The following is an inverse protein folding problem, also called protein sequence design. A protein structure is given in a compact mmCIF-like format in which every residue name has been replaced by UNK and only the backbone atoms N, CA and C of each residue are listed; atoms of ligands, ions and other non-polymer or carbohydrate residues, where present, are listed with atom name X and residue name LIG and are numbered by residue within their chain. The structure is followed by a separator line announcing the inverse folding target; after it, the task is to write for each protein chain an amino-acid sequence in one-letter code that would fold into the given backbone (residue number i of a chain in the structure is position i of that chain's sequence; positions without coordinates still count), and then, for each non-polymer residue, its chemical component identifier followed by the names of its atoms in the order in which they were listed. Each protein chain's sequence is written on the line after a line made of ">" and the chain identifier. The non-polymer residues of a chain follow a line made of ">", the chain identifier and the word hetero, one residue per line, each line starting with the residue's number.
data_IF_705341611152
#
_entry.id   IF_705341611152
#
_cell.length_a   1.000
_cell.length_b   1.000
_cell.length_c   1.000
_cell.angle_alpha   90.00
_cell.angle_beta   90.00
_cell.angle_gamma   90.00
#
_symmetry.space_group_name_H-M   'P 1'
#
loop_
_entity.id
_entity.type
_entity.pdbx_description
1 polymer ?
#
# COMPACT_ATOMS: atom_id res chain seq x y z
N UNK A 1 -6.11 9.14 4.26
CA UNK A 1 -4.81 10.20 3.29
C UNK A 1 -4.62 10.72 4.70
N UNK A 2 -4.89 10.89 5.65
CA UNK A 2 -4.36 11.94 7.00
C UNK A 2 -3.40 11.28 7.58
N UNK A 3 -3.03 9.98 7.53
CA UNK A 3 -1.81 9.83 8.18
C UNK A 3 -1.00 9.68 6.97
N UNK A 4 -1.42 9.13 5.64
CA UNK A 4 -0.51 9.62 4.47
C UNK A 4 0.36 10.65 4.60
N UNK A 5 -0.14 12.08 4.32
CA UNK A 5 0.35 13.29 4.76
C UNK A 5 1.01 13.72 5.62
N UNK A 6 0.97 12.90 6.85
CA UNK A 6 1.45 13.38 7.62
C UNK A 6 3.02 12.28 8.09
N UNK A 7 2.89 11.13 7.09
CA UNK A 7 4.51 10.65 7.18
C UNK A 7 4.90 11.39 5.81
N UNK A 8 4.13 12.14 4.95
CA UNK A 8 4.74 12.28 3.62
C UNK A 8 5.64 13.90 3.77
N UNK A 9 5.11 14.89 4.86
CA UNK A 9 5.38 15.98 5.60
C UNK A 9 6.15 15.66 6.65
N UNK A 10 6.25 14.60 7.42
CA UNK A 10 6.90 14.60 8.23
C UNK A 10 6.48 14.83 9.88
N UNK A 11 5.17 14.81 9.74
CA UNK A 11 4.64 14.85 11.08
C UNK A 11 4.27 13.62 11.98
N UNK A 12 4.94 13.35 12.65
CA UNK A 12 4.89 12.25 13.99
C UNK A 12 3.65 12.41 15.03
N UNK A 13 2.82 12.72 14.71
CA UNK A 13 2.00 13.14 15.87
C UNK A 13 0.96 11.95 16.11
N UNK A 14 0.59 10.79 15.34
CA UNK A 14 0.49 9.47 15.92
C UNK A 14 1.36 8.17 15.90
N UNK A 15 1.12 7.34 16.49
CA UNK A 15 1.87 6.17 16.51
C UNK A 15 2.35 5.80 14.98
N UNK A 16 1.33 5.55 14.63
CA UNK A 16 1.35 4.95 13.20
C UNK A 16 2.63 6.00 12.00
N UNK A 17 2.15 7.22 12.16
CA UNK A 17 2.98 8.04 11.32
C UNK A 17 4.73 7.81 11.62
N UNK A 18 4.62 7.85 13.33
CA UNK A 18 6.13 7.87 13.80
C UNK A 18 6.73 6.35 13.51
N UNK A 19 5.73 5.50 13.82
CA UNK A 19 6.61 3.71 12.99
C UNK A 19 6.62 3.79 11.76
N UNK A 20 6.08 4.48 10.89
CA UNK A 20 6.54 4.43 9.58
C UNK A 20 7.77 5.61 9.42
N UNK A 21 7.94 6.77 9.56
CA UNK A 21 8.80 7.67 9.87
C UNK A 21 10.01 6.82 10.26
N UNK A 22 10.05 6.16 11.31
CA UNK A 22 11.55 5.43 11.87
C UNK A 22 11.77 4.46 10.67
N UNK A 23 10.50 3.64 10.43
CA UNK A 23 11.24 2.64 9.05
C UNK A 23 11.63 3.19 7.78
N UNK A 24 11.34 4.19 7.29
CA UNK A 24 11.78 5.07 6.46
C UNK A 24 13.16 5.14 6.74
N UNK A 25 13.45 5.72 7.95
CA UNK A 25 14.84 6.20 8.40
C UNK A 25 16.14 5.43 8.57
N UNK A 26 15.11 4.13 8.71
CA UNK A 26 16.41 2.69 8.51
C UNK A 26 16.02 2.45 7.31
N UNK A 27 15.72 2.69 6.27
CA UNK A 27 15.79 2.20 4.96
C UNK A 27 15.28 0.39 4.40
N UNK A 28 13.98 0.76 5.34
CA UNK A 28 13.47 -0.88 5.54
C UNK A 28 11.86 -0.36 4.67
N UNK A 29 11.93 -1.60 3.83
CA UNK A 29 10.78 -1.26 2.93
C UNK A 29 9.59 -0.81 3.93
N UNK A 30 8.85 -0.51 3.46
CA UNK A 30 7.34 0.67 3.82
C UNK A 30 6.15 0.31 2.79
N UNK A 31 5.08 -0.56 3.12
CA UNK A 31 4.28 0.10 1.93
C UNK A 31 2.95 0.41 2.99
N UNK A 32 2.32 1.33 2.02
CA UNK A 32 1.11 2.02 2.87
C UNK A 32 0.25 1.55 1.48
N UNK A 33 -0.87 0.97 2.31
CA UNK A 33 -2.21 0.57 1.34
C UNK A 33 -3.26 1.45 1.98
N UNK A 34 -3.33 2.59 1.41
CA UNK A 34 -4.12 3.72 0.86
C UNK A 34 -5.13 3.92 0.25
N UNK A 35 -6.25 4.37 0.35
CA UNK A 35 -7.49 4.53 0.07
C UNK A 35 -8.19 6.07 -0.15
N UNK A 36 -8.42 6.20 -1.09
CA UNK A 36 -9.24 7.79 -1.10
C UNK A 36 -9.56 8.13 -2.74
N UNK A 37 -11.04 8.60 -2.95
CA UNK A 37 -11.76 8.58 -3.88
C UNK A 37 -12.69 9.75 -3.74
N UNK A 38 -12.77 10.85 -4.51
CA UNK A 38 -11.79 11.43 -5.21
C UNK A 38 -10.45 11.54 -4.92
N UNK A 39 -9.31 11.45 -5.57
CA UNK A 39 -7.74 11.73 -5.10
C UNK A 39 -8.05 13.37 -5.34
N UNK A 40 -7.28 14.02 -4.70
CA UNK A 40 -6.87 15.72 -4.69
C UNK A 40 -5.61 16.00 -5.42
N UNK A 41 -5.67 17.30 -5.75
CA UNK A 41 -3.70 17.31 -6.30
C UNK A 41 -3.32 17.21 -4.99
N UNK A 42 -3.68 17.77 -3.74
CA UNK A 42 -2.48 17.33 -2.46
C UNK A 42 -2.24 16.18 -1.81
N UNK A 43 -3.41 15.27 -2.18
CA UNK A 43 -3.31 13.50 -1.96
C UNK A 43 -2.65 13.16 -3.12
N UNK A 44 -2.31 13.69 -4.27
CA UNK A 44 -2.05 13.11 -5.33
C UNK A 44 0.47 13.34 -4.62
N UNK A 45 0.62 14.75 -4.47
CA UNK A 45 1.60 15.30 -4.75
C UNK A 45 2.15 14.50 -3.25
N UNK A 46 1.50 14.39 -2.05
CA UNK A 46 1.87 13.41 -1.34
C UNK A 46 2.43 12.00 -1.38
N UNK A 47 1.38 11.40 -2.24
CA UNK A 47 1.79 10.12 -2.82
C UNK A 47 3.13 9.99 -3.53
N UNK A 48 3.00 11.14 -4.70
CA UNK A 48 4.32 10.93 -5.53
C UNK A 48 5.94 11.37 -4.14
N UNK A 49 5.40 12.47 -3.65
CA UNK A 49 6.88 12.29 -2.79
C UNK A 49 7.53 11.19 -1.90
N UNK A 50 6.39 10.38 -1.16
CA UNK A 50 6.71 8.93 -0.68
C UNK A 50 7.24 7.84 -2.05
N UNK A 51 6.86 7.97 -3.14
CA UNK A 51 7.01 6.82 -3.67
C UNK A 51 7.98 7.39 -4.23
N UNK A 52 8.67 8.86 -4.52
CA UNK A 52 10.04 9.05 -4.92
C UNK A 52 11.00 8.79 -3.72
N UNK A 53 10.87 8.33 -2.33
CA UNK A 53 11.82 8.01 -1.36
C UNK A 53 11.17 6.46 -1.28
N UNK A 54 11.10 5.84 -2.33
CA UNK A 54 10.85 4.21 -1.96
C UNK A 54 9.80 3.55 -1.22
N UNK A 55 8.60 4.46 -1.07
CA UNK A 55 7.69 3.69 -0.15
C UNK A 55 6.78 3.31 -1.83
N UNK A 56 6.40 2.39 -1.24
CA UNK A 56 5.29 1.18 -2.38
C UNK A 56 3.88 1.92 -1.63
N UNK A 57 2.99 2.74 -2.61
CA UNK A 57 1.79 3.16 -2.40
C UNK A 57 0.99 1.70 -3.02
N UNK A 58 0.16 1.52 -2.32
CA UNK A 58 -0.42 -0.17 -2.44
C UNK A 58 -1.94 0.28 -2.61
N UNK A 59 -2.91 0.89 -3.23
CA UNK A 59 -4.29 1.13 -3.37
C UNK A 59 -4.90 -0.54 -3.23
N UNK A 60 -6.01 -0.65 -2.69
CA UNK A 60 -6.47 -1.66 -2.13
C UNK A 60 -7.84 -1.97 -3.52
N UNK A 61 -7.05 -2.24 -4.22
CA UNK A 61 -8.35 -2.12 -5.65
C UNK A 61 -8.70 -3.36 -5.72
N UNK A 62 -9.87 -4.10 -6.24
CA UNK A 62 -10.87 -4.95 -5.91
C UNK A 62 -10.37 -5.64 -7.70
N UNK A 63 -10.20 -6.75 -7.51
CA UNK A 63 -9.59 -7.40 -9.02
C UNK A 63 -10.59 -8.41 -9.81
N UNK A 64 -11.56 -7.85 -10.64
CA UNK A 64 -12.11 -8.76 -11.08
C UNK A 64 -11.66 -9.48 -12.14
N UNK A 65 -10.85 -9.54 -12.65
CA UNK A 65 -10.55 -10.55 -13.78
C UNK A 65 -9.77 -11.91 -13.27
N UNK A 66 -9.57 -11.62 -12.22
CA UNK A 66 -9.57 -13.21 -11.23
C UNK A 66 -10.40 -13.96 -11.23
N UNK A 67 -11.82 -13.17 -11.08
CA UNK A 67 -12.68 -14.34 -11.37
C UNK A 67 -12.83 -14.13 -9.60
N UNK A 68 -13.28 -13.62 -8.95
CA UNK A 68 -12.88 -13.81 -7.26
C UNK A 68 -14.52 -13.97 -6.85
N UNK A 69 -14.46 -15.09 -6.23
CA UNK A 69 -15.88 -15.61 -5.61
C UNK A 69 -15.96 -15.61 -4.56
N UNK A 70 -15.96 -14.92 -3.60
CA UNK A 70 -16.32 -14.24 -2.39
C UNK A 70 -15.31 -13.07 -2.05
N UNK A 71 -15.43 -12.22 -0.79
CA UNK A 71 -14.74 -11.46 -0.61
C UNK A 71 -14.07 -11.59 0.08
N UNK A 72 -13.60 -12.70 0.83
CA UNK A 72 -12.82 -13.26 1.36
C UNK A 72 -11.68 -13.42 0.81
N UNK A 73 -12.18 -13.91 -0.97
CA UNK A 73 -10.98 -13.89 -1.95
C UNK A 73 -10.43 -12.45 -2.01
N UNK A 74 -11.42 -12.07 -2.58
CA UNK A 74 -10.84 -9.81 -3.06
C UNK A 74 -9.80 -9.60 -2.19
N UNK A 75 -10.07 -10.28 -0.30
CA UNK A 75 -8.84 -9.32 0.50
C UNK A 75 -8.12 -10.40 0.38
N UNK A 76 -7.82 -11.63 -0.15
CA UNK A 76 -6.70 -12.13 -0.66
C UNK A 76 -5.71 -11.71 -1.18
N UNK A 77 -6.61 -11.29 -2.23
CA UNK A 77 -5.76 -10.74 -3.34
C UNK A 77 -4.79 -9.78 -3.12
N UNK A 78 -5.60 -8.78 -2.20
CA UNK A 78 -4.92 -7.06 -1.78
C UNK A 78 -4.06 -7.80 -0.68
N UNK A 79 -3.94 -8.84 0.21
CA UNK A 79 -3.10 -9.02 0.84
C UNK A 79 -1.96 -10.19 0.45
N UNK A 80 -2.36 -10.50 -0.77
CA UNK A 80 -0.93 -11.21 -1.38
C UNK A 80 -0.24 -10.23 -2.32
N UNK A 81 -0.96 -9.24 -2.60
CA UNK A 81 -0.21 -8.22 -3.26
C UNK A 81 0.75 -8.12 -2.23
N UNK A 82 0.02 -7.15 -1.38
CA UNK A 82 1.32 -6.76 0.20
C UNK A 82 2.56 -7.60 0.25
N UNK A 83 2.25 -8.76 0.32
CA UNK A 83 2.99 -9.96 0.68
C UNK A 83 4.17 -10.23 -0.55
N UNK A 84 3.61 -9.91 -2.11
CA UNK A 84 4.73 -9.86 -3.19
C UNK A 84 5.54 -8.80 -3.20
N UNK A 85 5.30 -7.63 -2.20
CA UNK A 85 6.07 -6.33 -1.96
C UNK A 85 7.46 -6.74 -1.32
N UNK A 86 7.40 -8.07 -0.37
CA UNK A 86 8.22 -8.35 0.54
C UNK A 86 8.92 -9.41 0.22
N UNK A 87 9.14 -10.07 -1.21
CA UNK A 87 8.84 -11.06 -1.67
C UNK A 87 8.92 -12.16 -0.69
N UNK A 88 7.75 -12.75 -0.19
CA UNK A 88 7.10 -13.70 0.25
C UNK A 88 6.03 -14.06 -0.30
N UNK A 89 6.29 -15.55 -0.80
CA UNK A 89 6.29 -16.75 -0.97
C UNK A 89 4.26 -16.63 -0.81
N UNK A 90 3.55 -16.97 -1.19
CA UNK A 90 2.16 -17.19 -0.90
C UNK A 90 1.14 -17.71 -1.70
N UNK A 91 -0.29 -18.28 -2.06
CA UNK A 91 -0.86 -18.58 -2.86
C UNK A 91 -2.31 -18.05 -2.35
N UNK A 92 -2.35 -16.94 -2.48
CA UNK A 92 -3.72 -16.56 -1.96
C UNK A 92 -4.22 -16.09 -3.00
N UNK A 93 -4.09 -16.00 -4.31
CA UNK A 93 -4.33 -15.50 -5.55
C UNK A 93 -3.77 -16.40 -6.72
N UNK A 94 -4.55 -16.22 -7.86
CA UNK A 94 -4.21 -16.94 -9.44
C UNK A 94 -3.18 -15.72 -9.78
N UNK A 95 -1.84 -15.84 -10.48
CA UNK A 95 -1.48 -14.74 -10.95
C UNK A 95 -1.79 -14.65 -12.43
N UNK A 96 -1.54 -13.65 -12.64
CA UNK A 96 -1.50 -13.11 -14.50
C UNK A 96 -0.81 -14.06 -15.01
N UNK A 97 -0.94 -14.91 -15.75
CA UNK A 97 -0.04 -15.83 -17.09
C UNK A 97 0.66 -16.67 -16.31
N UNK A 98 0.11 -17.15 -15.03
CA UNK A 98 0.93 -18.04 -13.87
C UNK A 98 -0.26 -19.38 -14.10
N UNK A 99 0.47 -20.54 -13.74
CA UNK A 99 0.01 -21.80 -13.91
C UNK A 99 -0.32 -22.18 -12.49
#
# INVERSE_FOLDING_TARGET
>A
MKTLSSIANGYDETLVARAAGVTMKEARKLILVARETPLTAINLENMLKLARLGVVILPPVTEFYTNPTSINAMIDHIVGKCLDQFDIDHDLFTRWGSK
#
